data_IF_076645867659
#
_entry.id   IF_076645867659
#
_cell.length_a   1.000
_cell.length_b   1.000
_cell.length_c   1.000
_cell.angle_alpha   90.00
_cell.angle_beta   90.00
_cell.angle_gamma   90.00
#
_symmetry.space_group_name_H-M   'P 1'
#
loop_
_entity.id
_entity.type
_entity.pdbx_description
1 polymer ?
#
# COMPACT_ATOMS: atom_id res chain seq x y z
N UNK A 1 -16.29 -16.25 -38.24
CA UNK A 1 -16.88 -16.26 -37.36
C UNK A 1 -16.66 -16.26 -36.12
N UNK A 2 -16.55 -18.31 -36.49
CA UNK A 2 -15.60 -19.38 -35.70
C UNK A 2 -13.86 -18.88 -35.02
N UNK A 3 -13.42 -18.74 -35.67
CA UNK A 3 -12.02 -18.23 -35.39
C UNK A 3 -11.47 -16.77 -34.37
N UNK A 4 -12.45 -16.08 -34.54
CA UNK A 4 -13.11 -14.41 -33.56
C UNK A 4 -13.25 -14.98 -32.73
N UNK A 5 -14.36 -15.98 -32.31
CA UNK A 5 -14.88 -16.71 -30.90
C UNK A 5 -13.61 -17.56 -30.21
N UNK A 6 -12.88 -18.21 -31.22
CA UNK A 6 -11.21 -18.83 -30.59
C UNK A 6 -10.57 -17.98 -29.93
N UNK A 7 -10.18 -16.89 -30.92
CA UNK A 7 -9.30 -15.69 -30.20
C UNK A 7 -9.82 -15.45 -29.11
N UNK A 8 -11.08 -14.74 -29.21
CA UNK A 8 -11.57 -14.19 -27.90
C UNK A 8 -11.52 -14.99 -26.60
N UNK A 9 -11.84 -16.59 -26.63
CA UNK A 9 -12.00 -17.33 -25.83
C UNK A 9 -10.78 -18.04 -25.16
N UNK A 10 -9.66 -18.07 -26.08
CA UNK A 10 -8.56 -18.50 -25.70
C UNK A 10 -7.31 -17.39 -24.78
N UNK A 11 -7.93 -16.21 -24.93
CA UNK A 11 -7.20 -15.11 -24.75
C UNK A 11 -7.09 -14.80 -23.19
N UNK A 12 -8.38 -15.28 -22.59
CA UNK A 12 -8.96 -15.93 -21.18
C UNK A 12 -8.23 -17.06 -20.74
N UNK A 13 -7.60 -17.91 -21.30
CA UNK A 13 -7.02 -18.94 -19.99
C UNK A 13 -5.20 -19.25 -20.66
N UNK A 14 -4.62 -18.49 -20.57
CA UNK A 14 -3.25 -18.40 -20.99
C UNK A 14 -2.05 -17.44 -20.19
N UNK A 15 -2.67 -16.35 -19.64
CA UNK A 15 -1.92 -15.50 -18.63
C UNK A 15 -1.55 -15.88 -17.23
N UNK A 16 -0.75 -16.78 -16.70
CA UNK A 16 0.28 -16.90 -15.66
C UNK A 16 1.98 -16.01 -15.62
N UNK A 17 1.66 -15.18 -15.51
CA UNK A 17 2.89 -14.03 -15.03
C UNK A 17 3.76 -13.36 -15.83
N UNK A 18 2.38 -12.06 -16.58
CA UNK A 18 3.65 -10.55 -17.04
C UNK A 18 2.86 -9.88 -16.23
N UNK A 19 3.20 -9.22 -15.64
CA UNK A 19 2.78 -7.91 -14.81
C UNK A 19 2.95 -6.56 -16.20
N UNK A 20 1.85 -5.89 -16.27
CA UNK A 20 1.65 -5.18 -17.60
C UNK A 20 0.91 -4.19 -16.76
N UNK A 21 1.36 -3.45 -16.16
CA UNK A 21 1.05 -1.90 -16.03
C UNK A 21 1.54 -1.16 -17.66
N UNK A 22 0.95 -1.02 -18.45
CA UNK A 22 1.20 -0.08 -19.44
C UNK A 22 0.38 -0.36 -20.93
N UNK A 23 -0.61 0.92 -20.88
CA UNK A 23 -1.16 1.14 -22.27
C UNK A 23 -0.47 0.91 -23.09
N UNK A 24 -0.56 0.94 -24.48
CA UNK A 24 0.69 0.49 -25.59
C UNK A 24 1.16 1.84 -25.96
N UNK A 25 1.26 2.74 -25.26
CA UNK A 25 1.98 4.57 -26.06
C UNK A 25 3.43 4.47 -26.39
N UNK A 26 3.95 3.34 -25.91
CA UNK A 26 5.47 3.06 -26.51
C UNK A 26 5.77 1.58 -27.17
N UNK A 27 6.52 2.11 -28.09
CA UNK A 27 7.05 0.82 -29.02
C UNK A 27 7.36 -0.67 -27.92
N UNK A 28 7.91 -0.26 -26.95
CA UNK A 28 8.45 -1.76 -25.77
C UNK A 28 7.19 -2.23 -25.19
N UNK A 29 6.05 -1.35 -24.79
CA UNK A 29 5.26 -1.49 -24.32
C UNK A 29 4.52 -2.51 -25.27
N UNK A 30 3.65 -2.23 -26.78
CA UNK A 30 3.69 -2.92 -28.22
C UNK A 30 4.06 -4.33 -28.06
N UNK A 31 5.56 -3.99 -28.07
CA UNK A 31 6.40 -5.13 -28.36
C UNK A 31 5.58 -6.55 -27.68
N UNK A 32 5.56 -6.19 -26.10
CA UNK A 32 5.05 -7.16 -25.43
C UNK A 32 3.67 -7.85 -25.52
N UNK A 33 3.13 -6.76 -25.97
CA UNK A 33 1.95 -7.19 -26.57
C UNK A 33 1.77 -8.34 -27.65
N UNK A 34 2.70 -7.55 -28.39
CA UNK A 34 2.82 -9.13 -29.73
C UNK A 34 3.55 -10.29 -29.27
N UNK A 35 4.39 -10.16 -28.41
CA UNK A 35 5.31 -11.27 -27.72
C UNK A 35 4.22 -12.18 -27.33
N UNK A 36 3.45 -11.85 -26.43
CA UNK A 36 2.04 -12.61 -25.66
C UNK A 36 1.24 -13.27 -26.84
N UNK A 37 0.88 -12.14 -27.29
CA UNK A 37 -0.17 -13.17 -28.75
C UNK A 37 0.92 -14.05 -29.65
N UNK A 38 1.95 -14.22 -29.99
CA UNK A 38 2.44 -14.99 -30.89
C UNK A 38 3.14 -16.30 -30.21
N UNK A 39 2.85 -15.85 -28.19
CA UNK A 39 3.32 -16.79 -27.09
C UNK A 39 2.21 -17.75 -27.41
N UNK A 40 1.29 -17.21 -27.41
CA UNK A 40 -0.46 -17.83 -26.96
C UNK A 40 -1.33 -18.49 -28.31
N UNK A 41 -0.74 -17.97 -29.53
CA UNK A 41 -1.51 -18.35 -30.93
C UNK A 41 -0.40 -18.62 -31.80
N UNK A 42 0.82 -19.30 -31.99
CA UNK A 42 1.50 -19.93 -32.53
C UNK A 42 1.38 -19.95 -34.06
N UNK A 43 -0.05 -20.63 -34.09
CA UNK A 43 -0.50 -21.44 -35.17
C UNK A 43 -0.94 -20.26 -36.36
N UNK A 44 -1.51 -19.21 -35.63
CA UNK A 44 -1.70 -17.77 -36.08
C UNK A 44 -1.03 -16.36 -36.70
N UNK A 45 -0.40 -16.54 -35.34
CA UNK A 45 0.86 -15.22 -35.30
C UNK A 45 2.12 -16.06 -35.86
N UNK A 46 2.30 -16.18 -36.42
CA UNK A 46 4.06 -17.22 -37.37
C UNK A 46 4.36 -17.03 -38.54
N UNK A 47 5.18 -17.10 -39.21
CA UNK A 47 6.04 -16.20 -38.41
C UNK A 47 6.15 -14.55 -38.36
N UNK A 48 6.30 -14.04 -37.65
CA UNK A 48 5.85 -12.46 -37.26
C UNK A 48 7.03 -11.59 -38.24
N UNK A 49 6.33 -10.51 -38.79
CA UNK A 49 7.44 -9.96 -39.57
C UNK A 49 8.43 -9.09 -38.33
N UNK A 50 9.93 -9.18 -38.88
CA UNK A 50 11.05 -8.38 -37.80
C UNK A 50 10.49 -7.44 -37.41
N UNK A 51 9.67 -6.59 -37.81
CA UNK A 51 9.80 -5.36 -37.31
C UNK A 51 8.73 -4.81 -37.25
N UNK A 52 7.93 -4.00 -36.14
CA UNK A 52 6.69 -3.15 -35.68
C UNK A 52 6.81 -1.83 -36.41
N UNK A 53 5.93 -1.52 -37.01
CA UNK A 53 5.40 -0.26 -37.95
C UNK A 53 4.25 0.85 -37.07
N UNK A 54 4.76 1.57 -36.72
CA UNK A 54 3.91 2.58 -36.66
C UNK A 54 2.76 3.69 -37.73
N UNK A 55 1.87 3.26 -37.61
CA UNK A 55 0.77 3.81 -38.87
C UNK A 55 -0.49 4.39 -38.04
N UNK A 56 -0.47 5.42 -38.67
CA UNK A 56 -1.48 6.09 -37.59
C UNK A 56 -2.22 6.29 -36.27
N UNK A 57 -0.74 5.83 -35.51
CA UNK A 57 -0.97 6.04 -34.07
C UNK A 57 -1.20 4.51 -33.55
N UNK A 58 -1.24 3.86 -34.56
CA UNK A 58 -1.17 2.21 -33.94
C UNK A 58 -0.04 1.47 -34.26
N UNK A 59 0.64 0.93 -33.36
CA UNK A 59 1.97 -0.19 -33.28
C UNK A 59 1.18 -1.46 -34.10
N UNK A 60 1.95 -1.47 -35.57
CA UNK A 60 1.31 -2.51 -35.92
C UNK A 60 2.49 -3.94 -36.29
N UNK A 61 2.11 -4.95 -36.48
CA UNK A 61 2.98 -6.31 -36.88
C UNK A 61 2.12 -7.15 -38.06
N UNK A 62 2.54 -7.68 -38.92
CA UNK A 62 2.45 -8.73 -39.78
C UNK A 62 3.09 -10.14 -39.89
N UNK A 63 1.87 -11.12 -39.92
CA UNK A 63 2.61 -12.55 -39.34
C UNK A 63 1.88 -12.59 -40.88
N UNK A 64 3.32 -13.10 -41.76
CA UNK A 64 3.23 -13.74 -43.02
C UNK A 64 2.41 -15.03 -43.51
N UNK A 65 2.03 -15.78 -42.63
CA UNK A 65 1.57 -17.20 -43.40
C UNK A 65 0.41 -17.06 -42.94
N UNK A 66 -0.31 -16.53 -42.39
CA UNK A 66 -1.62 -16.16 -41.98
C UNK A 66 -2.13 -14.70 -42.63
N UNK A 67 -1.20 -14.08 -42.94
CA UNK A 67 -1.74 -12.32 -43.90
C UNK A 67 -2.10 -11.71 -42.65
N UNK A 68 -2.42 -12.01 -41.35
CA UNK A 68 -3.03 -11.01 -40.18
C UNK A 68 -2.10 -9.83 -40.41
N UNK A 69 -2.33 -8.36 -39.76
CA UNK A 69 -2.00 -7.45 -39.20
C UNK A 69 -2.37 -7.49 -37.83
N UNK A 70 -1.65 -7.44 -37.04
CA UNK A 70 -2.18 -7.54 -35.48
C UNK A 70 -1.86 -5.80 -34.93
N UNK A 71 -2.75 -4.65 -34.58
CA UNK A 71 -2.86 -3.35 -34.25
C UNK A 71 -2.64 -3.29 -32.93
N UNK A 72 -2.58 -2.57 -31.91
CA UNK A 72 -2.30 -1.97 -30.60
C UNK A 72 -2.05 -0.68 -30.64
N UNK A 73 -3.31 -0.07 -30.31
CA UNK A 73 -3.36 1.82 -30.16
C UNK A 73 -4.01 1.54 -28.27
N UNK A 74 -3.28 2.50 -27.73
CA UNK A 74 -3.18 2.69 -26.37
C UNK A 74 -3.99 1.03 -25.60
N UNK A 75 -4.83 1.16 -25.26
CA UNK A 75 -5.84 -0.19 -24.72
C UNK A 75 -6.31 -1.25 -25.52
N UNK A 76 -6.15 -0.74 -27.08
CA UNK A 76 -7.12 -1.37 -27.74
C UNK A 76 -5.88 -2.47 -28.27
N UNK A 77 -6.24 -3.70 -28.36
CA UNK A 77 -5.62 -4.57 -30.08
C UNK A 77 -6.91 -4.94 -30.72
N UNK A 78 -6.10 -5.07 -32.17
CA UNK A 78 -7.35 -5.03 -33.63
C UNK A 78 -6.84 -5.80 -34.40
N UNK A 79 -6.97 -6.64 -34.91
CA UNK A 79 -6.39 -7.38 -36.54
C UNK A 79 -7.27 -7.14 -37.59
N UNK A 80 -6.71 -7.14 -38.60
CA UNK A 80 -7.35 -7.33 -40.21
C UNK A 80 -6.38 -7.90 -40.58
N UNK A 81 -7.56 -8.25 -41.87
CA UNK A 81 -6.26 -9.49 -42.91
C UNK A 81 -6.48 -10.51 -42.76
N UNK A 82 -6.08 -11.73 -43.86
CA UNK A 82 -6.30 -13.26 -43.31
C UNK A 82 -7.60 -14.07 -43.09
N UNK A 83 -7.67 -14.53 -42.67
CA UNK A 83 -8.94 -15.41 -41.95
C UNK A 83 -10.16 -14.57 -41.41
N UNK A 84 -9.96 -13.06 -41.02
CA UNK A 84 -10.49 -11.91 -40.56
C UNK A 84 -11.12 -10.98 -41.44
N UNK A 85 -10.64 -11.22 -42.62
CA UNK A 85 -11.21 -10.54 -43.68
C UNK A 85 -10.36 -8.97 -43.61
N UNK A 86 -10.79 -8.28 -44.74
CA UNK A 86 -10.20 -6.88 -45.08
C UNK A 86 -10.74 -5.83 -44.27
N UNK A 87 -11.70 -5.53 -42.84
CA UNK A 87 -11.84 -4.63 -41.87
C UNK A 87 -11.23 -4.82 -40.61
N UNK A 88 -11.13 -3.80 -39.95
CA UNK A 88 -10.05 -3.40 -39.08
C UNK A 88 -11.57 -4.23 -37.43
N UNK A 89 -11.03 -5.38 -36.78
CA UNK A 89 -11.41 -5.46 -36.26
C UNK A 89 -11.12 -5.97 -34.38
N UNK A 90 -11.86 -4.92 -34.07
CA UNK A 90 -11.15 -4.88 -32.71
C UNK A 90 -11.62 -6.29 -31.61
N UNK A 91 -10.60 -6.69 -31.52
CA UNK A 91 -10.38 -7.76 -30.64
C UNK A 91 -10.63 -7.50 -28.85
N UNK A 92 -10.19 -6.83 -28.78
CA UNK A 92 -10.64 -6.59 -27.17
C UNK A 92 -9.77 -5.46 -26.69
N UNK A 93 -9.42 -5.15 -25.21
CA UNK A 93 -9.01 -4.24 -24.45
C UNK A 93 -7.88 -5.13 -24.02
N UNK A 94 -6.67 -4.65 -23.83
CA UNK A 94 -5.63 -5.31 -23.02
C UNK A 94 -5.82 -5.17 -21.40
N UNK A 95 -6.21 -4.40 -21.08
CA UNK A 95 -6.61 -4.85 -19.64
C UNK A 95 -7.99 -5.78 -19.80
N UNK A 96 -8.64 -5.90 -20.59
CA UNK A 96 -9.56 -7.24 -20.46
C UNK A 96 -8.99 -8.74 -20.95
N UNK A 97 -8.21 -8.19 -22.12
CA UNK A 97 -7.48 -9.69 -22.85
C UNK A 97 -6.14 -10.13 -21.57
N UNK A 98 -5.40 -9.12 -20.85
CA UNK A 98 -4.74 -9.85 -19.55
C UNK A 98 -5.52 -9.87 -18.51
N UNK A 99 -5.81 -11.19 -18.22
CA UNK A 99 -6.36 -11.60 -16.94
C UNK A 99 -5.29 -11.58 -16.07
N UNK A 100 -4.67 -10.62 -15.88
CA UNK A 100 -3.81 -10.21 -14.48
C UNK A 100 -4.77 -11.61 -13.45
N UNK A 101 -4.27 -12.78 -13.71
CA UNK A 101 -4.11 -13.99 -12.24
C UNK A 101 -4.01 -12.84 -11.34
N UNK A 102 -4.84 -12.45 -10.11
CA UNK A 102 -4.66 -12.13 -8.81
C UNK A 102 -3.58 -12.60 -8.50
N UNK A 103 -2.64 -11.99 -7.51
CA UNK A 103 -1.47 -12.54 -6.97
C UNK A 103 -1.91 -13.07 -5.50
N UNK A 104 -1.80 -14.35 -5.42
CA UNK A 104 -1.96 -14.85 -4.06
C UNK A 104 -0.75 -14.19 -2.82
N UNK A 105 -1.34 -13.45 -2.01
CA UNK A 105 -0.17 -12.85 -1.15
C UNK A 105 -0.37 -12.93 0.82
N UNK A 106 -1.46 -14.59 0.76
CA UNK A 106 -1.48 -14.86 2.06
C UNK A 106 -0.42 -14.93 2.40
N UNK A 107 -0.18 -14.80 3.67
CA UNK A 107 0.78 -14.92 4.64
C UNK A 107 2.63 -14.31 3.89
N UNK A 108 2.51 -13.99 2.43
CA UNK A 108 3.44 -13.97 2.08
C UNK A 108 4.17 -12.43 2.77
N UNK A 109 5.28 -12.67 3.10
CA UNK A 109 6.51 -11.76 3.66
C UNK A 109 7.33 -11.27 2.32
N UNK A 110 6.96 -9.38 2.57
CA UNK A 110 7.45 -8.38 1.44
C UNK A 110 9.02 -8.77 1.33
N UNK A 111 9.89 -8.89 0.23
CA UNK A 111 11.20 -8.78 0.17
C UNK A 111 11.63 -7.76 -0.56
N UNK A 112 10.71 -7.23 -1.19
CA UNK A 112 11.59 -6.22 -2.40
C UNK A 112 12.03 -4.44 -1.73
N UNK A 113 12.84 -3.79 -2.05
CA UNK A 113 13.20 -2.77 -1.33
C UNK A 113 12.72 -1.26 -2.67
N UNK A 114 12.12 -1.60 -3.63
CA UNK A 114 11.93 -0.68 -4.95
C UNK A 114 11.01 0.32 -3.85
N UNK A 115 11.44 1.60 -4.27
CA UNK A 115 11.20 2.90 -3.92
C UNK A 115 9.85 3.59 -4.58
N UNK A 116 9.68 3.14 -6.01
CA UNK A 116 9.18 3.27 -6.70
C UNK A 116 7.61 2.73 -6.19
N UNK A 117 6.43 3.50 -6.22
CA UNK A 117 5.09 2.57 -5.87
C UNK A 117 4.40 2.25 -7.03
N UNK A 118 5.10 2.61 -8.49
CA UNK A 118 4.32 2.13 -9.69
C UNK A 118 5.23 0.60 -9.55
N UNK A 119 6.37 0.27 -8.83
CA UNK A 119 6.98 -1.19 -9.21
C UNK A 119 5.85 -2.37 -8.64
N UNK A 120 4.90 -2.06 -7.67
CA UNK A 120 4.09 -2.56 -7.27
C UNK A 120 2.60 -2.73 -7.90
N UNK A 121 2.64 -2.51 -8.92
CA UNK A 121 1.45 -2.92 -9.78
C UNK A 121 0.56 -3.21 -10.11
N UNK A 122 -0.48 -3.95 -9.62
CA UNK A 122 -0.41 -5.83 -9.80
C UNK A 122 -2.13 -5.96 -8.84
N UNK A 123 -2.88 -6.72 -9.32
CA UNK A 123 -4.05 -7.29 -8.25
C UNK A 123 -3.72 -8.12 -7.67
N UNK A 124 -4.01 -8.46 -6.24
CA UNK A 124 -3.78 -9.19 -5.89
C UNK A 124 -4.79 -10.14 -4.17
N UNK A 125 -4.76 -10.98 -3.97
CA UNK A 125 -5.79 -11.52 -3.14
C UNK A 125 -5.39 -11.95 -1.90
N UNK A 126 -6.26 -12.30 -0.42
CA UNK A 126 -5.63 -13.13 -0.08
C UNK A 126 -6.79 -13.97 0.94
N UNK A 127 -6.70 -14.94 1.50
CA UNK A 127 -7.62 -15.90 2.40
C UNK A 127 -7.09 -16.25 3.62
N UNK A 128 -7.81 -15.28 4.36
CA UNK A 128 -7.28 -15.31 6.32
C UNK A 128 -8.54 -15.28 7.21
N UNK A 129 -7.96 -15.41 8.01
CA UNK A 129 -8.99 -16.23 9.36
C UNK A 129 -9.05 -14.55 10.23
N UNK A 130 -10.70 -14.23 10.84
CA UNK A 130 -10.36 -13.82 11.76
C UNK A 130 -10.77 -15.00 12.90
N UNK A 131 -9.16 -15.19 13.71
CA UNK A 131 -9.07 -16.22 14.53
C UNK A 131 -10.14 -16.28 15.35
N UNK A 132 -10.50 -15.08 16.25
CA UNK A 132 -11.52 -15.18 17.51
C UNK A 132 -12.47 -15.73 17.13
N UNK A 133 -13.21 -15.57 15.93
CA UNK A 133 -14.58 -15.53 15.32
C UNK A 133 -14.56 -16.99 14.49
N UNK A 134 -13.80 -17.36 14.07
CA UNK A 134 -13.82 -18.39 13.15
C UNK A 134 -14.20 -18.51 11.60
N UNK A 135 -14.09 -16.99 11.48
CA UNK A 135 -14.55 -16.15 10.23
C UNK A 135 -13.34 -16.08 8.92
N UNK A 136 -14.06 -16.98 7.82
CA UNK A 136 -12.68 -16.56 6.54
C UNK A 136 -12.74 -15.55 5.79
N UNK A 137 -12.24 -14.53 5.28
CA UNK A 137 -12.22 -13.24 5.10
C UNK A 137 -11.52 -13.64 3.62
N UNK A 138 -11.72 -12.99 2.59
CA UNK A 138 -11.05 -12.97 1.35
C UNK A 138 -10.35 -11.30 1.39
N UNK A 139 -9.18 -11.05 1.39
CA UNK A 139 -8.53 -9.35 0.86
C UNK A 139 -8.83 -9.20 -0.34
N UNK A 140 -8.55 -8.24 -0.96
CA UNK A 140 -8.59 -7.98 -2.13
C UNK A 140 -7.90 -6.71 -2.40
N UNK A 141 -7.04 -6.61 -3.30
CA UNK A 141 -5.92 -5.23 -3.18
C UNK A 141 -5.77 -5.04 -4.54
N UNK A 142 -5.98 -4.21 -5.56
CA UNK A 142 -5.85 -3.64 -6.70
C UNK A 142 -4.72 -2.44 -6.36
N UNK A 143 -3.35 -2.32 -7.40
CA UNK A 143 -2.65 -1.45 -7.38
C UNK A 143 -1.90 -1.18 -8.43
N UNK A 144 -2.37 0.40 -9.33
CA UNK A 144 -2.84 0.96 -10.77
C UNK A 144 -1.78 1.99 -10.72
N UNK A 145 -1.21 1.96 -11.42
CA UNK A 145 -1.06 3.43 -11.97
C UNK A 145 -1.88 4.64 -13.32
N UNK A 146 -1.99 5.50 -12.41
CA UNK A 146 -2.87 6.50 -13.05
C UNK A 146 -2.33 8.04 -13.11
N UNK A 147 -1.99 8.49 -14.19
CA UNK A 147 -1.67 9.88 -14.68
C UNK A 147 -0.11 9.85 -13.56
N UNK A 148 0.24 10.83 -12.45
CA UNK A 148 1.25 10.90 -11.45
C UNK A 148 1.21 10.19 -10.44
N UNK A 149 -0.30 9.21 -10.36
CA UNK A 149 -0.35 8.70 -8.95
C UNK A 149 0.02 7.18 -8.81
N UNK A 150 0.08 6.74 -7.88
CA UNK A 150 -0.33 5.06 -7.94
C UNK A 150 -1.76 5.16 -7.22
N UNK A 151 -2.79 4.42 -7.37
CA UNK A 151 -4.28 4.23 -7.06
C UNK A 151 -3.95 2.58 -6.20
N UNK A 152 -4.38 2.85 -5.10
CA UNK A 152 -4.62 1.84 -4.03
C UNK A 152 -6.08 1.27 -3.86
N UNK A 153 -6.64 0.57 -4.24
CA UNK A 153 -7.88 0.27 -3.73
C UNK A 153 -8.24 -1.27 -3.22
N UNK A 154 -8.30 -1.33 -1.65
CA UNK A 154 -8.81 -2.44 -1.31
C UNK A 154 -9.83 -2.49 -0.23
N UNK A 155 -10.48 -3.98 0.13
CA UNK A 155 -11.12 -4.01 0.87
C UNK A 155 -10.95 -3.97 2.70
N UNK A 156 -10.10 -3.60 2.37
CA UNK A 156 -8.95 -3.06 3.81
C UNK A 156 -8.83 -4.75 4.85
N UNK A 157 -9.01 -5.78 3.82
CA UNK A 157 -8.71 -7.31 4.25
C UNK A 157 -6.90 -7.36 4.90
N UNK A 158 -6.20 -8.05 5.66
CA UNK A 158 -4.95 -7.84 5.72
C UNK A 158 -4.81 -9.13 5.25
N UNK A 159 -3.27 -9.75 4.74
CA UNK A 159 -2.79 -10.87 4.06
C UNK A 159 -2.68 -11.71 4.64
N UNK A 160 -2.52 -11.56 5.90
CA UNK A 160 -2.36 -12.60 7.27
C UNK A 160 -3.65 -12.53 8.26
N UNK A 161 -3.82 -14.06 8.85
CA UNK A 161 -4.56 -14.01 10.23
C UNK A 161 -4.63 -13.20 10.95
N UNK A 162 -5.67 -12.71 11.60
CA UNK A 162 -5.62 -11.25 12.47
C UNK A 162 -6.67 -11.92 13.71
N UNK A 163 -6.72 -10.92 14.82
CA UNK A 163 -7.82 -10.74 15.76
C UNK A 163 -7.76 -12.41 16.98
N UNK A 164 -5.89 -12.27 16.87
CA UNK A 164 -5.76 -13.37 17.86
C UNK A 164 -6.14 -13.54 19.31
N UNK A 165 -7.29 -12.82 19.98
CA UNK A 165 -7.53 -12.65 21.34
C UNK A 165 -6.51 -12.32 21.78
N UNK A 166 -5.00 -11.70 21.56
CA UNK A 166 -4.17 -11.05 22.03
C UNK A 166 -4.60 -9.83 23.20
N UNK A 167 -6.14 -8.92 22.40
CA UNK A 167 -6.41 -7.62 22.28
C UNK A 167 -8.46 -7.73 22.72
N UNK A 168 -8.92 -7.15 22.68
CA UNK A 168 -10.65 -6.95 22.83
C UNK A 168 -10.42 -5.83 21.77
N UNK A 169 -11.27 -6.51 20.04
CA UNK A 169 -11.69 -5.15 19.13
C UNK A 169 -13.08 -4.46 19.49
N UNK A 170 -12.93 -3.36 19.27
CA UNK A 170 -14.07 -2.81 19.67
C UNK A 170 -15.20 -3.19 18.58
N UNK A 171 -15.31 -3.43 17.98
CA UNK A 171 -15.79 -4.19 16.76
C UNK A 171 -15.45 -5.52 15.64
N UNK A 172 -16.59 -5.99 15.52
CA UNK A 172 -15.75 -6.86 14.31
C UNK A 172 -15.60 -6.92 13.23
N UNK A 173 -14.28 -6.95 12.81
CA UNK A 173 -13.77 -6.18 10.68
C UNK A 173 -14.88 -6.98 9.89
N UNK A 174 -15.01 -5.93 9.19
CA UNK A 174 -15.68 -5.97 8.23
C UNK A 174 -14.60 -5.82 7.10
N UNK A 175 -14.90 -6.37 5.85
CA UNK A 175 -14.54 -5.24 4.43
C UNK A 175 -14.97 -4.33 4.32
N UNK A 176 -13.93 -3.01 3.94
CA UNK A 176 -14.62 -1.96 4.24
C UNK A 176 -13.70 -1.39 2.69
N UNK A 177 -14.33 -0.87 2.08
CA UNK A 177 -13.66 -0.93 0.52
C UNK A 177 -13.02 1.17 0.94
N UNK A 178 -11.78 0.96 0.71
CA UNK A 178 -10.63 2.32 0.77
C UNK A 178 -10.06 1.81 -0.62
N UNK A 179 -9.69 3.70 -0.91
CA UNK A 179 -9.01 4.43 -1.95
C UNK A 179 -8.00 5.17 -1.65
N UNK A 180 -6.77 5.09 -2.18
CA UNK A 180 -5.56 5.87 -1.69
C UNK A 180 -4.88 6.11 -2.67
N UNK A 181 -3.81 7.41 -3.17
CA UNK A 181 -3.98 8.06 -4.04
C UNK A 181 -2.18 8.25 -4.13
N UNK A 182 -1.08 7.77 -4.16
CA UNK A 182 0.05 7.69 -3.57
C UNK A 182 0.90 8.41 -4.90
N UNK A 183 1.65 9.75 -4.65
CA UNK A 183 2.06 10.60 -5.40
C UNK A 183 3.49 9.47 -6.04
N UNK A 184 3.32 9.29 -6.98
CA UNK A 184 4.81 8.47 -7.90
C UNK A 184 6.10 8.87 -7.73
N UNK A 185 6.12 10.43 -7.46
CA UNK A 185 7.40 10.99 -7.47
C UNK A 185 6.94 12.47 -6.23
N UNK A 186 7.43 11.61 -4.82
CA UNK A 186 7.12 12.13 -3.72
C UNK A 186 8.31 13.59 -3.22
N UNK A 187 7.95 14.40 -3.48
CA UNK A 187 8.92 15.96 -2.95
C UNK A 187 8.52 16.28 -1.66
N UNK A 188 9.70 16.66 -0.89
CA UNK A 188 9.62 17.86 0.49
C UNK A 188 9.29 18.59 0.32
N UNK A 189 8.20 19.51 1.45
CA UNK A 189 7.55 19.90 1.72
C UNK A 189 8.89 21.27 2.09
N UNK A 190 7.76 22.40 2.32
CA UNK A 190 8.95 23.38 2.75
C UNK A 190 9.52 23.26 4.60
N UNK A 191 8.63 22.87 5.20
CA UNK A 191 8.14 22.34 6.52
C UNK A 191 7.50 20.72 6.55
N UNK A 192 7.82 20.30 7.69
CA UNK A 192 7.03 19.09 7.51
C UNK A 192 5.76 19.42 8.60
N UNK A 193 4.72 18.09 7.89
CA UNK A 193 3.38 18.56 8.13
C UNK A 193 3.00 17.74 9.28
N UNK A 194 2.27 18.24 10.36
CA UNK A 194 2.25 17.08 11.13
C UNK A 194 0.82 16.08 11.01
N UNK A 195 0.72 15.55 11.76
CA UNK A 195 -0.11 14.27 11.78
C UNK A 195 -1.85 14.54 12.20
N UNK A 196 -2.56 14.58 11.55
CA UNK A 196 -3.49 14.62 12.30
C UNK A 196 -5.05 13.73 12.30
N UNK A 197 -5.99 13.84 13.14
CA UNK A 197 -7.07 12.58 13.14
C UNK A 197 -7.84 12.68 12.15
N UNK A 198 -7.77 13.65 11.13
CA UNK A 198 -8.63 13.55 9.48
C UNK A 198 -7.93 12.78 8.53
N UNK A 199 -6.88 12.26 8.90
CA UNK A 199 -5.62 11.76 7.40
C UNK A 199 -5.53 10.34 8.51
N UNK A 200 -5.72 9.58 7.68
CA UNK A 200 -4.97 8.16 7.84
C UNK A 200 -3.39 8.64 7.38
N UNK A 201 -2.45 8.03 7.94
CA UNK A 201 -1.12 8.52 7.72
C UNK A 201 -0.28 7.59 6.31
N UNK A 202 -1.23 6.05 5.92
CA UNK A 202 0.07 5.35 5.42
C UNK A 202 -0.95 4.14 4.90
N UNK A 203 -1.07 3.89 3.64
CA UNK A 203 -1.27 2.31 3.04
C UNK A 203 -0.20 1.37 2.76
N UNK A 204 -0.04 0.29 3.05
CA UNK A 204 0.75 -1.03 3.18
C UNK A 204 0.62 -1.47 1.93
N UNK A 205 1.59 -2.22 1.61
CA UNK A 205 1.55 -3.43 0.36
C UNK A 205 0.21 -4.31 0.11
N UNK A 206 0.10 -4.61 1.68
CA UNK A 206 -1.63 -5.75 1.96
C UNK A 206 -3.10 -4.60 1.69
N UNK A 207 -2.63 -3.97 1.73
CA UNK A 207 -4.19 -2.42 1.02
C UNK A 207 -4.35 -2.32 2.48
N UNK A 208 -3.87 -2.91 3.83
CA UNK A 208 -4.52 -2.14 5.28
C UNK A 208 -3.81 -0.81 5.48
N UNK A 209 -4.84 0.27 6.19
CA UNK A 209 -3.87 1.66 6.33
C UNK A 209 -3.35 1.43 7.63
N UNK A 210 -2.66 2.83 7.73
CA UNK A 210 -1.84 3.06 9.38
C UNK A 210 -2.64 4.23 9.68
N UNK A 211 -2.75 3.97 10.68
CA UNK A 211 -3.81 5.14 11.84
C UNK A 211 -3.34 5.45 12.69
N UNK A 212 -1.83 6.07 12.79
CA UNK A 212 -1.39 6.45 14.40
C UNK A 212 -1.62 6.62 15.75
N UNK A 213 -2.64 7.91 15.15
CA UNK A 213 -3.80 8.74 16.21
C UNK A 213 -4.42 8.09 16.92
N UNK A 214 -4.96 7.75 18.34
CA UNK A 214 -5.81 7.43 18.90
C UNK A 214 -6.88 8.93 19.02
N UNK A 215 -8.41 8.89 19.02
CA UNK A 215 -9.41 9.82 19.48
C UNK A 215 -9.70 9.94 21.11
N UNK A 216 -8.45 9.37 21.80
CA UNK A 216 -8.48 9.40 23.28
C UNK A 216 -7.52 10.10 23.89
N UNK A 217 -7.66 10.95 24.80
CA UNK A 217 -7.09 12.16 25.60
C UNK A 217 -7.54 11.73 27.35
N UNK A 218 -6.48 12.09 28.07
CA UNK A 218 -6.74 12.53 29.50
C UNK A 218 -7.58 13.15 30.04
N UNK A 219 -8.31 13.18 30.67
CA UNK A 219 -9.85 13.62 30.90
C UNK A 219 -10.64 14.45 30.02
N UNK A 220 -10.67 13.40 28.55
CA UNK A 220 -11.57 14.20 27.79
C UNK A 220 -12.44 12.62 27.28
N UNK A 221 -13.41 12.96 26.76
CA UNK A 221 -14.49 11.79 26.67
C UNK A 221 -14.72 10.45 27.44
N UNK A 222 -14.97 9.48 27.26
CA UNK A 222 -14.81 7.98 27.74
C UNK A 222 -13.37 7.62 27.87
N UNK A 223 -12.02 8.46 27.60
CA UNK A 223 -10.63 8.03 27.81
C UNK A 223 -10.46 7.23 26.17
N UNK A 224 -10.79 6.68 25.78
CA UNK A 224 -11.19 5.99 24.28
C UNK A 224 -11.27 6.39 23.07
N UNK A 225 -12.20 7.54 23.11
CA UNK A 225 -12.85 8.31 22.05
C UNK A 225 -13.57 9.94 22.90
N UNK A 226 -13.54 10.30 21.70
CA UNK A 226 -14.04 11.85 21.93
C UNK A 226 -12.77 13.05 22.31
N UNK A 227 -11.75 12.79 22.16
CA UNK A 227 -11.23 13.88 22.17
C UNK A 227 -10.29 14.56 20.15
N UNK A 228 -11.35 15.00 19.41
CA UNK A 228 -11.14 15.15 18.60
C UNK A 228 -10.21 16.38 18.04
N UNK A 229 -9.98 17.22 18.92
CA UNK A 229 -9.25 18.58 19.36
C UNK A 229 -7.55 17.90 18.96
N UNK A 230 -7.09 18.52 18.31
CA UNK A 230 -5.64 18.01 17.83
C UNK A 230 -4.39 18.68 18.85
N UNK A 231 -4.85 19.78 19.28
CA UNK A 231 -4.03 20.47 20.27
C UNK A 231 -4.88 20.07 21.75
N UNK A 232 -5.44 19.19 22.02
CA UNK A 232 -5.73 18.54 23.48
C UNK A 232 -4.63 18.08 23.81
N UNK A 233 -4.13 18.47 24.54
CA UNK A 233 -2.63 17.97 25.53
C UNK A 233 -3.11 16.16 25.80
N UNK A 234 -2.13 15.56 26.15
CA UNK A 234 -1.67 13.87 27.06
C UNK A 234 -2.99 13.46 25.84
N UNK A 235 -2.80 13.28 25.03
CA UNK A 235 -3.56 11.80 23.92
C UNK A 235 -2.97 11.12 24.44
N UNK A 236 -3.71 9.71 23.97
CA UNK A 236 -3.14 8.32 24.46
C UNK A 236 -1.98 7.88 23.63
N UNK A 237 -1.28 7.08 23.45
CA UNK A 237 -0.03 6.60 22.10
C UNK A 237 -1.29 4.55 22.30
N UNK A 238 -1.94 4.47 21.19
CA UNK A 238 -2.39 2.90 20.84
C UNK A 238 -1.85 1.75 21.64
N UNK A 239 -0.25 2.51 20.97
CA UNK A 239 0.76 0.96 21.19
C UNK A 239 0.97 1.27 22.61
N UNK A 240 0.91 2.05 23.60
CA UNK A 240 1.25 2.03 25.21
C UNK A 240 0.59 0.51 26.02
N UNK A 241 1.06 -0.25 26.50
CA UNK A 241 0.45 -1.02 27.18
C UNK A 241 -0.21 -0.51 28.28
N UNK A 242 -0.10 0.49 28.55
CA UNK A 242 -0.47 1.33 29.70
C UNK A 242 -2.07 1.59 29.05
N UNK A 243 -2.78 1.62 27.98
CA UNK A 243 -3.77 2.35 27.50
C UNK A 243 -4.61 0.90 27.35
N UNK A 244 -6.15 1.18 27.69
CA UNK A 244 -7.37 0.78 27.02
C UNK A 244 -7.25 -0.05 25.59
N UNK A 245 -6.22 0.33 24.95
CA UNK A 245 -6.90 0.66 22.93
C UNK A 245 -6.40 -1.30 22.65
N UNK A 246 -5.43 -1.75 23.00
CA UNK A 246 -4.84 -2.86 22.58
C UNK A 246 -4.80 -3.14 21.40
N UNK A 247 -3.80 -3.90 20.89
CA UNK A 247 -4.13 -4.44 19.56
C UNK A 247 -3.48 -6.05 19.54
N UNK A 248 -3.95 -6.89 18.35
CA UNK A 248 -3.75 -8.27 18.01
C UNK A 248 -2.02 -8.24 17.63
N UNK A 249 -1.27 -9.46 17.84
CA UNK A 249 0.29 -9.51 17.45
C UNK A 249 1.03 -8.51 16.69
N UNK A 250 0.11 -8.56 15.26
CA UNK A 250 0.32 -7.38 14.43
C UNK A 250 0.16 -6.07 14.46
N UNK A 251 0.10 -5.61 15.57
CA UNK A 251 -0.11 -4.18 15.94
C UNK A 251 -1.33 -3.78 15.66
N UNK A 252 -2.31 -4.22 15.51
CA UNK A 252 -3.58 -3.44 14.80
C UNK A 252 -4.73 -3.73 15.52
N UNK A 253 -5.65 -3.26 15.13
CA UNK A 253 -7.78 -3.40 15.47
C UNK A 253 -8.36 -3.02 15.08
N UNK A 254 -9.80 -3.01 15.18
CA UNK A 254 -10.55 -2.61 14.33
C UNK A 254 -11.47 -0.91 14.78
N UNK A 255 -11.65 -0.07 13.78
CA UNK A 255 -11.89 1.37 13.67
C UNK A 255 -13.61 0.70 14.08
N UNK A 256 -14.71 2.18 14.53
CA UNK A 256 -16.43 2.05 14.75
C UNK A 256 -16.79 0.56 13.49
N UNK A 257 -16.27 1.31 12.45
CA UNK A 257 -16.98 0.74 10.93
C UNK A 257 -16.44 -0.92 10.85
N UNK A 258 -15.54 -1.13 11.31
CA UNK A 258 -15.24 -2.21 11.58
C UNK A 258 -13.83 -2.46 10.18
N UNK A 259 -13.21 -0.98 10.08
CA UNK A 259 -12.04 -1.42 9.11
C UNK A 259 -10.67 -1.94 10.08
N UNK A 260 -10.04 -2.77 9.75
CA UNK A 260 -9.22 -3.17 10.53
C UNK A 260 -7.79 -2.41 10.02
N UNK A 261 -7.03 -1.76 11.03
CA UNK A 261 -5.91 -0.63 10.82
C UNK A 261 -4.75 -1.16 11.62
N UNK A 262 -3.47 -0.81 11.65
CA UNK A 262 -2.14 -0.59 11.64
C UNK A 262 -2.30 0.48 12.87
N UNK A 263 -1.05 0.43 14.37
CA UNK A 263 -0.85 1.45 14.75
C UNK A 263 0.37 1.67 15.00
N UNK A 264 1.53 0.53 14.66
CA UNK A 264 2.87 0.33 15.15
C UNK A 264 3.27 -1.15 13.64
N UNK A 265 4.33 -1.43 14.13
CA UNK A 265 5.14 -2.65 13.21
C UNK A 265 4.29 -3.61 12.89
N UNK A 266 3.80 -3.54 11.57
CA UNK A 266 2.65 -4.63 11.16
C UNK A 266 3.68 -5.87 10.38
N UNK A 267 3.75 -6.79 11.87
CA UNK A 267 4.70 -7.82 12.01
C UNK A 267 4.37 -8.84 10.87
N UNK A 268 3.36 -9.09 10.20
CA UNK A 268 3.17 -10.22 9.12
C UNK A 268 3.65 -9.74 8.07
N UNK A 269 4.04 -8.64 7.62
CA UNK A 269 4.74 -8.31 6.42
C UNK A 269 6.19 -8.39 5.86
N UNK A 270 6.83 -8.82 6.99
CA UNK A 270 8.51 -8.91 6.44
C UNK A 270 9.03 -9.47 7.78
N UNK A 271 10.23 -10.27 7.10
CA UNK A 271 10.70 -11.08 8.25
C UNK A 271 11.00 -10.27 9.42
N UNK A 272 11.08 -10.43 11.05
CA UNK A 272 11.67 -9.68 12.18
C UNK A 272 12.60 -9.88 12.37
N UNK A 273 13.70 -10.46 11.93
CA UNK A 273 14.67 -11.06 11.94
C UNK A 273 15.95 -10.68 11.25
N UNK A 274 16.96 -10.01 11.78
CA UNK A 274 17.85 -9.00 11.47
C UNK A 274 18.94 -9.77 10.57
N UNK A 275 18.35 -10.72 9.51
CA UNK A 275 19.28 -11.29 8.42
C UNK A 275 19.68 -10.39 6.91
N UNK A 276 18.57 -9.45 6.87
CA UNK A 276 18.77 -8.74 5.64
C UNK A 276 18.15 -7.22 5.67
N UNK A 277 18.58 -6.27 5.05
CA UNK A 277 17.97 -4.99 5.09
C UNK A 277 16.02 -5.26 4.83
N UNK A 278 15.77 -4.27 5.52
CA UNK A 278 14.04 -4.27 5.41
C UNK A 278 13.74 -4.10 3.82
N UNK A 279 12.60 -4.55 3.59
CA UNK A 279 11.84 -4.26 2.45
C UNK A 279 11.11 -3.24 2.47
N UNK A 280 10.62 -2.36 1.46
CA UNK A 280 9.33 -1.39 1.53
C UNK A 280 8.13 -2.30 1.92
N UNK A 281 7.57 -1.64 2.76
CA UNK A 281 6.57 -2.15 2.93
C UNK A 281 4.95 -1.43 2.48
N UNK A 282 4.98 -0.21 2.52
CA UNK A 282 4.60 0.39 2.30
C UNK A 282 4.33 1.76 1.58
N UNK A 283 3.54 3.09 1.53
CA UNK A 283 4.02 4.24 1.02
C UNK A 283 3.14 4.86 2.41
N UNK A 284 3.71 5.88 2.62
CA UNK A 284 3.03 7.02 3.30
C UNK A 284 2.06 8.14 2.52
N UNK A 285 1.13 9.26 3.36
CA UNK A 285 -0.01 9.47 2.63
C UNK A 285 0.87 10.84 1.46
N UNK A 286 2.07 11.53 1.84
CA UNK A 286 3.09 12.24 1.01
C UNK A 286 3.96 11.06 -0.02
N UNK A 287 4.06 9.55 0.08
CA UNK A 287 4.06 9.41 -1.22
C UNK A 287 5.50 8.39 -0.81
N UNK A 288 6.22 9.41 0.01
CA UNK A 288 7.73 8.58 0.53
C UNK A 288 7.29 7.25 1.06
N UNK A 289 8.18 6.24 0.57
CA UNK A 289 7.98 4.91 0.69
C UNK A 289 8.30 4.29 2.48
N UNK A 290 7.55 3.89 3.01
CA UNK A 290 8.09 3.00 4.10
C UNK A 290 8.90 2.02 4.70
N UNK A 291 10.12 1.60 4.70
CA UNK A 291 10.89 0.40 5.17
C UNK A 291 10.40 -0.08 6.13
N UNK A 292 10.84 -1.42 6.73
CA UNK A 292 10.92 -2.32 7.94
C UNK A 292 11.70 -1.47 8.77
N UNK A 293 12.33 -2.50 9.60
CA UNK A 293 12.77 -2.24 10.88
C UNK A 293 14.46 -2.30 10.79
N UNK A 294 15.02 -3.12 9.29
CA UNK A 294 16.18 -3.18 9.51
C UNK A 294 17.36 -2.41 8.12
N UNK A 295 18.36 -2.05 8.90
CA UNK A 295 19.47 -1.32 7.67
C UNK A 295 20.93 -2.21 7.63
N UNK A 296 21.05 -2.19 6.49
CA UNK A 296 22.59 -2.68 6.66
C UNK A 296 23.51 -1.26 6.49
N UNK A 297 24.02 -1.66 8.15
CA UNK A 297 25.05 -0.40 8.56
C UNK A 297 26.21 -1.13 8.52
N UNK A 298 27.06 -1.12 7.58
CA UNK A 298 28.47 -1.36 7.26
C UNK A 298 28.67 -2.67 6.93
N UNK A 299 27.98 -3.79 6.37
CA UNK A 299 27.82 -5.31 6.44
C UNK A 299 27.24 -5.55 7.88
N UNK A 300 26.79 -4.92 8.89
CA UNK A 300 26.05 -5.22 9.88
C UNK A 300 24.38 -5.08 9.75
N UNK A 301 23.81 -5.94 9.31
CA UNK A 301 22.31 -5.83 9.61
C UNK A 301 21.94 -5.65 11.52
N UNK A 302 21.11 -4.54 11.87
CA UNK A 302 20.76 -4.04 12.27
C UNK A 302 19.31 -3.30 12.36
N UNK A 303 18.77 -3.46 13.59
CA UNK A 303 16.96 -2.33 13.74
C UNK A 303 18.25 -0.89 13.92
N UNK A 304 17.44 0.00 12.66
CA UNK A 304 17.16 1.08 13.12
C UNK A 304 16.69 1.45 14.75
N UNK A 305 17.52 3.14 14.82
CA UNK A 305 16.69 3.83 16.47
C UNK A 305 15.83 4.96 15.95
N UNK A 306 15.01 4.71 16.58
CA UNK A 306 14.07 6.25 16.90
C UNK A 306 14.88 7.18 17.60
N UNK A 307 14.98 8.90 17.30
CA UNK A 307 15.66 9.93 17.92
C UNK A 307 14.28 9.95 19.00
N UNK A 308 13.35 9.46 19.13
CA UNK A 308 12.22 10.06 20.25
C UNK A 308 12.82 9.13 21.53
N UNK A 309 12.73 9.99 22.42
CA UNK A 309 12.89 9.87 23.79
C UNK A 309 11.86 10.08 25.12
N UNK A 310 11.73 8.95 25.71
CA UNK A 310 10.86 9.15 27.04
C UNK A 310 11.43 10.17 28.04
N UNK A 311 10.57 10.92 28.40
CA UNK A 311 11.11 11.75 29.51
C UNK A 311 11.33 11.82 30.73
N UNK A 312 12.22 12.06 31.01
CA UNK A 312 12.12 11.49 32.47
C UNK A 312 11.45 12.50 33.66
N UNK A 313 11.34 11.88 35.22
CA UNK A 313 11.07 12.39 36.05
C UNK A 313 9.21 12.43 35.99
N UNK A 314 8.34 13.23 36.14
CA UNK A 314 7.13 13.22 36.54
C UNK A 314 5.97 13.84 35.57
N UNK A 315 5.18 13.87 35.14
CA UNK A 315 4.43 15.04 34.72
C UNK A 315 3.81 15.77 35.49
N UNK A 316 3.23 17.06 35.00
CA UNK A 316 2.44 17.55 36.14
C UNK A 316 1.51 16.91 36.35
N UNK A 317 1.37 17.17 37.53
CA UNK A 317 -0.09 17.33 38.63
C UNK A 317 -1.52 18.54 38.31
N UNK A 318 -2.49 18.06 38.13
CA UNK A 318 -3.41 19.21 38.09
C UNK A 318 -5.10 18.11 38.15
N UNK A 319 -5.94 19.11 37.56
CA UNK A 319 -7.70 18.39 36.80
C UNK A 319 -7.25 18.42 35.58
N UNK A 320 -5.90 19.35 34.91
CA UNK A 320 -6.05 19.12 33.39
C UNK A 320 -4.81 17.83 32.95
N UNK A 321 -3.68 17.40 33.53
CA UNK A 321 -2.67 17.00 33.90
C UNK A 321 -3.02 15.50 34.39
N UNK A 322 -2.72 14.31 33.85
CA UNK A 322 -2.57 12.71 34.42
C UNK A 322 -1.73 12.91 35.64
N UNK A 323 -0.40 13.21 35.76
CA UNK A 323 0.46 13.18 36.72
C UNK A 323 0.82 12.13 36.13
N UNK A 324 1.96 11.68 37.80
CA UNK A 324 2.48 10.06 37.58
C UNK A 324 3.83 10.23 36.78
N UNK A 325 4.87 8.98 36.30
CA UNK A 325 6.10 9.01 35.37
C UNK A 325 5.52 9.19 34.57
N UNK A 326 6.22 9.80 33.57
CA UNK A 326 6.47 9.62 31.94
C UNK A 326 6.66 8.15 32.05
N UNK A 327 6.02 7.49 31.21
CA UNK A 327 5.55 5.79 31.14
C UNK A 327 5.54 5.20 29.59
N UNK A 328 5.41 6.55 29.01
CA UNK A 328 4.79 6.00 27.56
C UNK A 328 3.43 5.99 27.01
N UNK A 329 2.50 6.07 28.55
CA UNK A 329 1.00 6.10 28.17
C UNK A 329 0.53 7.24 27.32
N UNK A 330 1.18 8.81 27.10
CA UNK A 330 0.57 9.39 26.66
C UNK A 330 1.67 9.86 25.44
N UNK A 331 1.51 10.30 24.19
CA UNK A 331 2.39 10.75 23.02
C UNK A 331 2.95 11.95 23.36
N UNK A 332 2.62 12.71 24.19
CA UNK A 332 3.57 13.65 25.03
C UNK A 332 4.04 13.61 26.04
N UNK A 333 4.48 12.34 26.57
CA UNK A 333 5.42 11.39 27.41
C UNK A 333 6.80 11.59 26.33
N UNK A 334 7.04 11.73 24.83
CA UNK A 334 8.23 11.60 24.14
C UNK A 334 8.40 12.75 23.71
N UNK A 335 10.10 13.22 23.54
CA UNK A 335 10.11 14.09 23.03
C UNK A 335 11.45 13.75 22.05
N UNK A 336 11.25 14.46 20.61
CA UNK A 336 12.82 13.85 19.91
C UNK A 336 13.79 14.59 20.40
N UNK A 337 15.10 13.95 20.08
CA UNK A 337 16.36 14.63 20.40
C UNK A 337 17.12 14.28 19.46
N UNK A 338 17.28 15.29 18.82
CA UNK A 338 18.10 15.19 17.69
C UNK A 338 19.59 14.44 17.61
N UNK A 339 19.81 13.34 16.55
CA UNK A 339 20.72 13.02 16.41
C UNK A 339 21.13 11.59 17.74
N UNK A 340 20.08 11.18 18.96
CA UNK A 340 20.23 11.03 19.77
C UNK A 340 19.85 9.15 19.04
N UNK A 341 19.19 9.14 17.62
CA UNK A 341 18.91 7.73 17.07
C UNK A 341 19.78 8.28 16.19
N UNK A 342 19.04 6.65 14.71
CA UNK A 342 19.17 7.06 13.53
C UNK A 342 18.42 8.20 12.61
N UNK A 343 17.20 8.26 13.10
CA UNK A 343 16.12 8.74 12.50
C UNK A 343 15.68 10.33 12.58
N UNK A 344 15.27 10.75 11.61
CA UNK A 344 15.12 12.70 11.79
C UNK A 344 13.63 12.38 12.49
N UNK A 345 13.16 13.89 12.78
CA UNK A 345 11.74 14.16 13.90
C UNK A 345 10.46 13.36 12.97
N UNK A 346 10.39 13.45 11.60
CA UNK A 346 9.65 12.66 11.48
C UNK A 346 9.47 10.98 11.45
N UNK A 347 10.69 10.42 11.99
CA UNK A 347 11.21 9.21 11.44
C UNK A 347 11.28 8.50 10.27
N UNK A 348 12.18 9.07 9.74
CA UNK A 348 13.03 8.76 8.54
C UNK A 348 13.68 9.13 8.68
N UNK A 349 14.83 8.83 7.29
CA UNK A 349 16.25 9.32 7.00
C UNK A 349 16.43 9.26 5.17
N UNK A 350 17.49 10.04 4.99
CA UNK A 350 18.10 9.82 3.76
C UNK A 350 19.15 8.82 3.72
N UNK A 351 18.93 7.48 2.86
CA UNK A 351 19.73 6.55 2.68
C UNK A 351 19.71 6.50 1.08
N UNK A 352 21.01 5.78 0.75
CA UNK A 352 20.86 5.83 -0.55
C UNK A 352 20.80 7.10 -1.60
N UNK A 353 20.77 8.22 -1.23
CA UNK A 353 19.83 9.33 -2.10
C UNK A 353 18.49 9.48 -2.28
N UNK A 354 17.63 8.79 -1.65
CA UNK A 354 16.62 8.53 -1.24
C UNK A 354 16.01 8.70 0.06
N UNK A 355 14.73 9.63 0.26
CA UNK A 355 14.28 9.35 1.67
C UNK A 355 13.19 8.59 1.92
N UNK A 356 13.18 7.92 3.15
CA UNK A 356 12.04 7.20 3.60
C UNK A 356 11.25 7.04 4.96
N UNK A 357 10.55 6.65 5.57
CA UNK A 357 10.16 6.46 6.43
C UNK A 357 10.64 5.00 6.96
N UNK A 358 10.77 5.04 8.61
CA UNK A 358 10.77 3.25 8.90
C UNK A 358 10.13 2.96 10.32
N UNK A 359 10.01 1.39 10.23
CA UNK A 359 9.57 0.73 11.37
C UNK A 359 10.26 1.21 12.81
N UNK A 360 10.21 1.76 13.79
CA UNK A 360 11.00 1.24 14.92
C UNK A 360 9.49 0.54 15.82
N UNK A 361 10.78 -0.37 16.70
CA UNK A 361 9.88 -0.84 18.00
C UNK A 361 9.46 -0.02 19.10
N UNK A 362 10.01 1.09 18.89
CA UNK A 362 9.85 2.51 19.71
C UNK A 362 8.81 3.63 19.28
N UNK A 363 8.47 4.38 19.92
CA UNK A 363 7.83 5.71 19.49
C UNK A 363 8.56 6.42 18.75
N UNK A 364 8.22 6.88 17.51
CA UNK A 364 6.79 6.86 16.92
C UNK A 364 6.27 5.48 16.54
N UNK A 365 6.34 4.84 16.33
CA UNK A 365 6.24 3.42 15.70
C UNK A 365 6.69 3.89 14.14
N UNK A 366 6.08 4.62 13.39
CA UNK A 366 6.18 4.32 11.62
C UNK A 366 6.59 5.30 11.36
N UNK A 367 5.85 6.92 11.65
CA UNK A 367 6.29 8.45 11.47
C UNK A 367 5.65 9.60 12.25
N UNK A 368 6.13 10.39 12.78
CA UNK A 368 5.88 11.22 13.49
C UNK A 368 5.40 12.45 13.06
N UNK A 369 5.63 12.86 11.53
CA UNK A 369 4.80 13.80 10.80
C UNK A 369 5.44 13.68 9.06
N UNK A 370 4.99 14.15 8.46
CA UNK A 370 4.90 14.21 6.51
C UNK A 370 5.86 15.04 6.49
N UNK A 371 7.27 14.54 5.52
CA UNK A 371 8.36 15.53 5.03
C UNK A 371 7.80 16.07 3.40
N UNK A 372 6.71 15.37 3.16
CA UNK A 372 5.86 16.08 1.94
C UNK A 372 4.70 16.34 2.20
N UNK A 373 4.00 16.85 1.23
CA UNK A 373 2.26 16.88 0.88
C UNK A 373 1.36 15.64 1.38
N UNK A 374 0.87 15.35 1.81
CA UNK A 374 -0.45 14.39 2.56
C UNK A 374 -0.97 14.04 1.13
N UNK A 375 -1.44 13.63 0.19
CA UNK A 375 -2.46 13.07 -0.61
C UNK A 375 -3.89 13.52 0.28
N UNK A 376 -4.98 14.49 -0.56
CA UNK A 376 -6.44 14.56 0.09
C UNK A 376 -7.34 13.19 0.08
N UNK A 377 -7.02 12.10 -0.56
CA UNK A 377 -7.75 10.96 -0.73
C UNK A 377 -7.38 10.34 -0.08
N UNK A 378 -6.11 10.66 1.54
CA UNK A 378 -6.00 10.05 2.78
C UNK A 378 -7.04 10.67 3.74
N UNK A 379 -7.73 11.41 3.35
CA UNK A 379 -8.87 12.19 4.33
C UNK A 379 -9.49 11.45 4.94
N UNK A 380 -9.98 11.12 6.09
CA UNK A 380 -11.50 10.69 6.60
C UNK A 380 -12.20 10.43 6.06
N UNK A 381 -13.67 9.73 5.71
CA UNK A 381 -14.66 10.61 5.28
C UNK A 381 -15.56 11.25 6.62
N UNK A 382 -15.81 12.43 6.31
CA UNK A 382 -16.58 12.72 7.28
C UNK A 382 -15.79 13.75 8.49
N UNK A 383 -14.22 13.93 7.89
CA UNK A 383 -13.34 15.14 8.45
C UNK A 383 -13.49 14.79 10.06
N UNK A 384 -12.73 14.36 10.66
CA UNK A 384 -12.74 14.58 12.36
C UNK A 384 -13.85 14.88 13.05
N UNK A 385 -15.03 15.46 12.97
CA UNK A 385 -16.24 15.52 13.03
C UNK A 385 -16.92 14.13 14.16
N UNK A 386 -17.03 14.33 15.58
CA UNK A 386 -17.89 13.12 16.09
C UNK A 386 -18.91 12.32 15.26
N UNK A 387 -19.44 11.52 16.03
CA UNK A 387 -20.30 11.09 15.10
C UNK A 387 -21.34 11.68 15.27
N UNK A 388 -22.62 12.06 13.92
CA UNK A 388 -23.80 12.29 13.93
C UNK A 388 -24.64 12.69 15.30
N UNK A 389 -25.10 13.48 16.18
CA UNK A 389 -25.76 13.54 17.14
C UNK A 389 -27.42 13.01 17.37
#
# INVERSE_FOLDING_TARGET
MQLLKRIKVCFALACSSLSFAAIADTLDNAQAVFDFAEAAYPELLSPAAPEIQELQGFYVRLYTDTGIYLGVQGDNVYAIGGPVGTELVFVGKISSLITVSDTDITDLLLTNQREECSYYAENRFSNVSDIKRDVQFTGTLSFTVEDSKCVVVSNSIPNHNFNDSTAAFATNVREVSAEFRIPIEPTFASSATALSLATDNAVFLNGVKLDLMAAGCFGVGDGNIGCFDIDQPWRFDPMSPQTGFGTDANNAHTQPDGTYHYHGNPKALFDQNAISESPVIGFAADGFPIFGSYIDDNAEIRAVTSSFQLLSGSRPNGTANPGGSYDGTYVDDYEYVAASGDLDECNGMMRGGSYGYYITDAYPWVLACFKGTPDSSFNKAGGGSGPPN
#
